data_IF_808484787371
#
_entry.id   IF_808484787371
#
_cell.length_a   1.000
_cell.length_b   1.000
_cell.length_c   1.000
_cell.angle_alpha   90.00
_cell.angle_beta   90.00
_cell.angle_gamma   90.00
#
_symmetry.space_group_name_H-M   'P 1'
#
loop_
_entity.id
_entity.type
_entity.pdbx_description
1 polymer ?
#
# COMPACT_ATOMS: atom_id res chain seq x y z
N UNK A 1 -11.58 -0.31 -50.81
CA UNK A 1 -10.80 -1.56 -49.87
C UNK A 1 -11.54 -1.77 -48.93
N UNK A 2 -12.49 -3.33 -48.99
CA UNK A 2 -13.47 -3.66 -48.23
C UNK A 2 -13.07 -4.05 -46.94
N UNK A 3 -13.81 -3.93 -46.01
CA UNK A 3 -13.28 -4.05 -44.75
C UNK A 3 -13.05 -5.18 -44.44
N UNK A 4 -13.43 -6.29 -45.22
CA UNK A 4 -12.77 -7.69 -45.51
C UNK A 4 -11.74 -7.86 -45.79
N UNK A 5 -11.09 -7.43 -46.82
CA UNK A 5 -9.87 -7.29 -46.89
C UNK A 5 -8.61 -6.77 -46.34
N UNK A 6 -9.43 -5.95 -45.82
CA UNK A 6 -8.29 -5.43 -44.44
C UNK A 6 -8.07 -6.22 -43.15
N UNK A 7 -9.22 -6.74 -42.98
CA UNK A 7 -8.87 -7.81 -41.49
C UNK A 7 -8.49 -8.89 -42.27
N UNK A 8 -8.57 -9.42 -43.38
CA UNK A 8 -7.70 -10.82 -43.69
C UNK A 8 -6.68 -10.67 -44.06
N UNK A 9 -5.62 -9.51 -44.31
CA UNK A 9 -4.19 -9.01 -44.49
C UNK A 9 -3.52 -10.04 -43.37
N UNK A 10 -2.52 -10.63 -44.23
CA UNK A 10 -1.59 -12.00 -43.14
C UNK A 10 -0.91 -11.39 -42.16
N UNK A 11 -0.75 -10.26 -42.12
CA UNK A 11 0.25 -9.14 -41.09
C UNK A 11 -0.60 -8.82 -39.94
N UNK A 12 -2.07 -8.58 -40.61
CA UNK A 12 -2.67 -8.53 -39.10
C UNK A 12 -3.49 -9.44 -38.77
N UNK A 13 -3.32 -10.78 -39.69
CA UNK A 13 -3.39 -12.07 -38.78
C UNK A 13 -2.66 -12.63 -38.12
N UNK A 14 -1.13 -12.20 -38.28
CA UNK A 14 -0.27 -12.47 -37.89
C UNK A 14 0.14 -11.86 -36.40
N UNK A 15 -0.44 -10.67 -36.35
CA UNK A 15 -0.11 -9.61 -35.15
C UNK A 15 -1.29 -10.05 -33.83
N UNK A 16 -2.33 -10.28 -34.32
CA UNK A 16 -3.66 -10.52 -33.95
C UNK A 16 -3.31 -11.91 -32.89
N UNK A 17 -3.07 -13.17 -33.85
CA UNK A 17 -2.91 -14.33 -33.06
C UNK A 17 -1.07 -14.00 -32.23
N UNK A 18 0.00 -13.11 -32.28
CA UNK A 18 0.70 -12.89 -31.47
C UNK A 18 0.57 -12.14 -30.19
N UNK A 19 -0.53 -11.16 -30.44
CA UNK A 19 -1.32 -10.24 -28.85
C UNK A 19 -2.26 -11.62 -28.46
N UNK A 20 -2.89 -12.42 -29.30
CA UNK A 20 -3.77 -13.70 -28.37
C UNK A 20 -2.56 -14.62 -27.36
N UNK A 21 -1.44 -14.89 -28.02
CA UNK A 21 -0.54 -15.53 -27.11
C UNK A 21 0.02 -15.00 -26.00
N UNK A 22 -0.11 -13.88 -26.27
CA UNK A 22 1.15 -12.82 -25.59
C UNK A 22 0.39 -12.53 -24.14
N UNK A 23 -1.36 -12.77 -24.61
CA UNK A 23 -2.44 -12.24 -23.89
C UNK A 23 -2.83 -13.72 -22.47
N UNK A 24 -2.60 -14.85 -23.04
CA UNK A 24 -2.44 -15.97 -22.84
C UNK A 24 -1.41 -16.07 -21.86
N UNK A 25 -0.01 -16.13 -22.36
CA UNK A 25 1.51 -15.98 -21.59
C UNK A 25 1.20 -14.84 -20.35
N UNK A 26 0.22 -13.52 -20.49
CA UNK A 26 0.26 -13.09 -19.17
C UNK A 26 -0.68 -13.12 -18.74
N UNK A 27 -1.86 -13.93 -18.94
CA UNK A 27 -2.87 -14.23 -17.88
C UNK A 27 -2.14 -15.41 -16.92
N UNK A 28 -1.26 -16.56 -17.76
CA UNK A 28 -1.11 -17.48 -16.52
C UNK A 28 0.25 -16.93 -15.73
N UNK A 29 1.36 -15.85 -16.27
CA UNK A 29 1.97 -15.23 -15.29
C UNK A 29 1.50 -14.34 -14.40
N UNK A 30 0.81 -13.98 -14.36
CA UNK A 30 -0.08 -13.12 -13.49
C UNK A 30 -0.88 -13.83 -12.26
N UNK A 31 -1.42 -15.29 -12.64
CA UNK A 31 -2.09 -16.01 -12.08
C UNK A 31 -0.70 -16.53 -11.18
N UNK A 32 0.36 -17.14 -11.69
CA UNK A 32 0.90 -17.39 -11.06
C UNK A 32 1.83 -17.32 -10.37
N UNK A 33 2.30 -15.82 -10.50
CA UNK A 33 2.69 -14.68 -8.98
C UNK A 33 1.66 -14.51 -8.01
N UNK A 34 0.40 -14.67 -8.65
CA UNK A 34 -0.79 -14.56 -7.48
C UNK A 34 -0.64 -15.70 -6.29
N UNK A 35 -0.88 -16.77 -6.87
CA UNK A 35 -0.92 -17.93 -5.84
C UNK A 35 0.24 -17.98 -5.28
N UNK A 36 1.59 -17.42 -5.93
CA UNK A 36 2.90 -17.70 -4.93
C UNK A 36 2.77 -16.21 -4.27
N UNK A 37 2.20 -15.08 -4.29
CA UNK A 37 2.64 -13.86 -3.47
C UNK A 37 1.65 -13.88 -2.42
N UNK A 38 0.36 -13.98 -3.00
CA UNK A 38 -0.96 -14.11 -1.63
C UNK A 38 -0.49 -14.49 -0.46
N UNK A 39 -0.03 -16.14 -0.40
CA UNK A 39 0.06 -16.87 0.90
C UNK A 39 1.37 -16.12 1.61
N UNK A 40 2.43 -15.61 0.95
CA UNK A 40 3.13 -14.99 1.40
C UNK A 40 2.91 -13.09 2.46
N UNK A 41 1.98 -12.85 1.79
CA UNK A 41 1.54 -11.36 1.92
C UNK A 41 0.46 -11.67 3.32
N UNK A 42 -0.12 -12.68 2.92
CA UNK A 42 -1.44 -13.41 4.20
C UNK A 42 -0.29 -13.58 5.57
N UNK A 43 0.76 -14.32 5.40
CA UNK A 43 1.54 -14.73 6.43
C UNK A 43 1.80 -13.63 7.07
N UNK A 44 2.44 -12.58 6.63
CA UNK A 44 3.06 -11.39 6.99
C UNK A 44 1.77 -10.61 7.72
N UNK A 45 0.97 -10.33 7.08
CA UNK A 45 -0.45 -9.78 7.87
C UNK A 45 -0.69 -10.66 9.06
N UNK A 46 -1.07 -11.37 9.10
CA UNK A 46 -1.48 -12.11 10.37
C UNK A 46 0.03 -12.24 11.54
N UNK A 47 1.41 -11.95 10.89
CA UNK A 47 2.15 -12.05 11.99
C UNK A 47 2.20 -10.52 12.37
N UNK A 48 2.06 -9.78 11.56
CA UNK A 48 1.95 -8.10 11.87
C UNK A 48 2.31 -7.48 12.96
N UNK A 49 2.83 -6.72 14.07
CA UNK A 49 2.83 -6.35 15.55
C UNK A 49 1.75 -5.28 15.34
N UNK A 50 1.71 -4.39 14.43
CA UNK A 50 1.17 -3.14 14.19
C UNK A 50 -0.20 -2.95 13.70
N UNK A 51 -0.70 -2.64 13.95
CA UNK A 51 -2.47 -2.19 13.05
C UNK A 51 -2.06 -1.37 11.77
N UNK A 52 -0.89 -0.63 11.54
CA UNK A 52 -0.41 -0.09 10.36
C UNK A 52 -0.01 -1.07 9.80
N UNK A 53 0.66 -2.17 10.28
CA UNK A 53 1.63 -2.58 9.38
C UNK A 53 0.62 -3.69 8.59
N UNK A 54 -0.95 -4.33 9.47
CA UNK A 54 -1.67 -4.95 8.78
C UNK A 54 -1.97 -4.12 7.75
N UNK A 55 -2.67 -2.95 7.71
CA UNK A 55 -3.68 -1.64 6.39
C UNK A 55 -1.97 -2.40 5.75
N UNK A 56 -0.98 -1.92 5.76
CA UNK A 56 0.01 -2.16 4.96
C UNK A 56 0.15 -3.58 3.79
N UNK A 57 -0.41 -4.84 4.58
CA UNK A 57 -0.10 -6.33 4.14
C UNK A 57 -1.98 -6.03 3.36
N UNK A 58 -2.61 -5.48 4.28
CA UNK A 58 -3.83 -5.81 3.66
C UNK A 58 -4.03 -4.57 2.22
N UNK A 59 -3.52 -3.62 2.05
CA UNK A 59 -3.20 -2.78 0.81
C UNK A 59 -2.43 -3.49 -0.22
N UNK A 60 -1.25 -4.14 0.13
CA UNK A 60 -0.26 -4.79 -0.41
C UNK A 60 -1.52 -6.19 -1.53
N UNK A 61 -2.28 -6.46 -0.77
CA UNK A 61 -3.00 -7.65 -0.92
C UNK A 61 -3.94 -7.16 -2.34
N UNK A 62 -4.83 -6.18 -1.84
CA UNK A 62 -5.91 -5.67 -2.19
C UNK A 62 -5.39 -5.16 -4.06
N UNK A 63 -3.81 -4.67 -3.97
CA UNK A 63 -3.12 -3.61 -5.12
C UNK A 63 -2.63 -4.96 -6.32
N UNK A 64 -2.50 -6.58 -5.77
CA UNK A 64 -2.05 -7.14 -6.35
C UNK A 64 -3.24 -8.21 -6.72
N UNK A 65 -4.68 -8.18 -6.69
CA UNK A 65 -5.85 -8.46 -6.79
C UNK A 65 -5.93 -7.30 -7.70
N UNK A 66 -5.97 -5.88 -7.54
CA UNK A 66 -6.48 -4.79 -8.81
C UNK A 66 -5.54 -5.46 -10.06
N UNK A 67 -4.23 -5.50 -9.66
CA UNK A 67 -3.25 -5.68 -10.96
C UNK A 67 -3.78 -6.59 -12.11
N UNK A 68 -4.31 -7.99 -11.64
CA UNK A 68 -4.77 -9.06 -12.00
C UNK A 68 -6.10 -8.77 -12.79
N UNK A 69 -6.72 -8.25 -12.10
CA UNK A 69 -7.70 -7.33 -12.61
C UNK A 69 -7.96 -6.64 -13.90
N UNK A 70 -6.96 -5.92 -14.15
CA UNK A 70 -6.00 -5.15 -15.12
C UNK A 70 -5.48 -5.91 -15.91
N UNK A 71 -4.70 -6.92 -15.81
CA UNK A 71 -4.09 -7.73 -16.64
C UNK A 71 -5.60 -8.86 -17.30
N UNK A 72 -6.39 -9.23 -16.55
CA UNK A 72 -6.89 -9.93 -17.34
C UNK A 72 -8.08 -9.09 -18.41
N UNK A 73 -8.31 -8.26 -17.44
CA UNK A 73 -9.15 -7.18 -18.53
C UNK A 73 -8.26 -6.65 -19.56
N UNK A 74 -7.14 -6.59 -19.84
CA UNK A 74 -6.44 -6.06 -20.47
C UNK A 74 -6.37 -6.72 -21.67
N UNK A 75 -6.38 -8.38 -21.46
CA UNK A 75 -6.49 -9.49 -22.41
C UNK A 75 -7.65 -9.81 -22.74
N UNK A 76 -9.01 -9.64 -21.82
CA UNK A 76 -10.17 -9.56 -22.52
C UNK A 76 -10.37 -9.00 -23.19
N UNK A 77 -9.97 -7.50 -23.66
CA UNK A 77 -9.93 -6.43 -24.36
C UNK A 77 -9.20 -6.78 -25.91
N UNK A 78 -7.87 -7.37 -25.74
CA UNK A 78 -7.01 -7.77 -26.79
C UNK A 78 -7.82 -9.24 -27.28
N UNK A 79 -8.40 -9.88 -26.96
CA UNK A 79 -8.82 -10.88 -27.55
C UNK A 79 -10.31 -10.04 -28.16
N UNK A 80 -10.27 -10.95 -30.06
CA UNK A 80 -11.27 -10.29 -31.23
C UNK A 80 -13.07 -9.76 -30.25
N UNK A 81 -13.22 -8.81 -30.40
CA UNK A 81 -14.32 -7.93 -29.26
C UNK A 81 -15.49 -9.01 -30.28
N UNK A 82 -15.39 -9.40 -31.31
CA UNK A 82 -16.84 -10.23 -31.53
C UNK A 82 -16.84 -11.88 -30.62
N UNK A 83 -16.34 -12.29 -30.06
CA UNK A 83 -16.23 -13.26 -29.22
C UNK A 83 -16.31 -12.76 -27.52
N UNK A 84 -15.77 -11.95 -27.37
CA UNK A 84 -15.89 -11.03 -26.12
C UNK A 84 -17.18 -10.59 -25.83
N UNK A 85 -17.59 -9.99 -26.86
CA UNK A 85 -19.39 -8.75 -26.70
C UNK A 85 -20.10 -9.87 -26.53
N UNK A 86 -20.51 -11.03 -26.90
CA UNK A 86 -21.66 -11.95 -26.64
C UNK A 86 -21.41 -12.91 -25.37
N UNK A 87 -20.05 -13.13 -24.66
CA UNK A 87 -20.14 -13.91 -23.49
C UNK A 87 -19.83 -13.04 -22.42
N UNK A 88 -19.57 -11.82 -22.26
CA UNK A 88 -19.31 -10.70 -21.41
C UNK A 88 -20.33 -10.10 -21.31
N UNK A 89 -21.61 -10.02 -22.02
CA UNK A 89 -22.79 -9.80 -21.88
C UNK A 89 -24.33 -9.90 -20.62
N UNK A 90 -23.57 -11.79 -20.69
CA UNK A 90 -24.01 -12.50 -19.80
C UNK A 90 -23.27 -12.95 -18.68
N UNK A 91 -21.95 -12.18 -18.14
CA UNK A 91 -21.27 -12.77 -17.12
C UNK A 91 -21.10 -11.53 -16.32
N UNK A 92 -20.24 -10.18 -17.14
CA UNK A 92 -20.22 -9.14 -16.63
C UNK A 92 -21.23 -8.23 -15.90
N UNK A 93 -21.12 -8.12 -14.37
CA UNK A 93 -21.43 -7.66 -13.40
C UNK A 93 -20.84 -5.75 -13.21
N UNK A 94 -21.30 -5.36 -14.34
CA UNK A 94 -21.14 -3.63 -14.27
C UNK A 94 -21.00 -3.50 -13.05
N UNK A 95 -19.64 -2.29 -12.74
CA UNK A 95 -19.98 -1.48 -11.61
C UNK A 95 -20.59 -0.49 -11.80
N UNK A 96 -20.57 0.07 -12.95
CA UNK A 96 -21.79 1.17 -13.53
C UNK A 96 -23.14 0.78 -13.11
N UNK A 97 -23.38 -0.61 -12.31
CA UNK A 97 -24.68 -0.62 -11.84
C UNK A 97 -24.87 0.36 -10.87
N UNK A 98 -24.05 0.17 -9.88
CA UNK A 98 -23.51 0.53 -8.68
C UNK A 98 -24.33 2.51 -9.01
N UNK A 99 -24.24 3.03 -9.95
CA UNK A 99 -24.64 4.46 -10.38
C UNK A 99 -25.71 4.06 -11.29
N UNK A 100 -26.59 3.52 -11.40
CA UNK A 100 -28.16 4.15 -11.58
C UNK A 100 -28.62 4.42 -12.68
N UNK A 101 -27.94 4.45 -13.99
CA UNK A 101 -27.89 4.48 -15.28
C UNK A 101 -27.63 3.14 -16.53
N UNK A 102 -28.54 2.53 -16.85
CA UNK A 102 -27.65 1.21 -18.12
C UNK A 102 -28.30 2.19 -19.46
N UNK A 103 -25.99 2.39 -19.01
CA UNK A 103 -25.44 2.96 -20.12
C UNK A 103 -25.37 1.84 -21.01
N UNK A 104 -25.32 1.76 -22.45
CA UNK A 104 -25.68 0.95 -23.60
C UNK A 104 -24.08 -0.17 -23.77
N UNK A 105 -24.22 -1.32 -23.36
CA UNK A 105 -23.51 -2.24 -22.66
C UNK A 105 -22.45 -2.10 -23.37
N UNK A 106 -22.14 -1.61 -24.40
CA UNK A 106 -20.16 -1.44 -25.17
C UNK A 106 -19.74 -0.38 -24.08
N UNK A 107 -20.28 0.48 -24.24
CA UNK A 107 -19.91 1.89 -23.43
C UNK A 107 -19.34 1.52 -21.61
N UNK A 108 -20.15 0.87 -21.30
CA UNK A 108 -20.11 0.30 -19.84
C UNK A 108 -18.58 -0.56 -19.57
N UNK A 109 -18.59 -1.28 -20.48
CA UNK A 109 -17.29 -1.86 -20.32
C UNK A 109 -15.65 -1.40 -20.28
N UNK A 110 -15.87 -0.02 -21.47
CA UNK A 110 -14.62 0.52 -21.54
C UNK A 110 -14.54 1.42 -20.58
N UNK A 111 -15.84 2.35 -20.21
CA UNK A 111 -15.49 3.09 -18.58
C UNK A 111 -15.35 1.90 -17.75
N UNK A 112 -15.72 1.07 -17.26
CA UNK A 112 -15.09 -0.09 -16.00
C UNK A 112 -13.82 -0.25 -16.02
N UNK A 113 -12.98 -0.68 -17.25
CA UNK A 113 -11.59 -1.04 -17.46
C UNK A 113 -11.28 0.55 -17.43
N UNK A 114 -11.23 1.51 -17.49
CA UNK A 114 -11.30 2.56 -17.68
C UNK A 114 -10.70 3.59 -16.38
N UNK A 115 -12.07 3.56 -15.31
CA UNK A 115 -11.88 2.80 -13.89
C UNK A 115 -10.84 2.09 -13.09
N UNK A 116 -10.77 0.92 -13.85
CA UNK A 116 -10.25 0.09 -12.90
C UNK A 116 -8.38 0.44 -12.92
N UNK A 117 -8.54 0.62 -14.21
CA UNK A 117 -6.72 1.54 -14.82
C UNK A 117 -6.86 2.48 -13.64
N UNK A 118 -7.29 3.68 -13.72
CA UNK A 118 -7.60 4.97 -12.61
C UNK A 118 -7.20 4.26 -11.13
N UNK A 119 -8.12 3.22 -10.47
CA UNK A 119 -8.07 2.44 -9.62
C UNK A 119 -6.49 2.07 -9.61
N UNK A 120 -6.52 1.30 -10.39
CA UNK A 120 -4.94 0.66 -10.20
C UNK A 120 -3.81 1.74 -10.36
N UNK A 121 -3.78 2.82 -10.94
CA UNK A 121 -2.50 3.68 -10.95
C UNK A 121 -2.69 4.36 -9.39
N UNK A 122 -4.16 4.57 -8.76
CA UNK A 122 -3.95 5.49 -7.87
C UNK A 122 -3.27 4.17 -6.77
N UNK A 123 -3.93 2.74 -6.96
CA UNK A 123 -3.26 1.56 -5.69
C UNK A 123 -1.57 2.00 -5.97
N UNK A 124 -1.30 2.43 -7.23
CA UNK A 124 0.62 2.33 -7.40
C UNK A 124 1.20 3.54 -6.88
N UNK A 125 0.28 4.20 -7.28
CA UNK A 125 1.08 6.14 -6.51
C UNK A 125 1.13 5.86 -4.90
N UNK A 126 -0.25 5.31 -4.37
CA UNK A 126 -0.19 5.36 -2.81
C UNK A 126 0.68 4.24 -2.24
N UNK A 127 1.15 3.09 -3.17
CA UNK A 127 1.94 1.69 -2.51
C UNK A 127 3.46 2.33 -1.70
N UNK A 128 3.52 3.55 -2.43
CA UNK A 128 4.88 4.45 -1.71
C UNK A 128 4.79 4.97 -0.27
N UNK A 129 3.34 5.31 -0.09
CA UNK A 129 2.61 6.25 1.20
C UNK A 129 3.00 5.92 2.13
N UNK A 130 2.66 3.80 1.77
CA UNK A 130 2.07 3.29 3.56
C UNK A 130 3.19 2.49 3.74
N UNK A 131 4.76 2.66 3.03
CA UNK A 131 6.07 2.18 3.59
C UNK A 131 6.71 1.24 2.80
N UNK A 132 7.99 0.78 3.21
CA UNK A 132 8.50 -0.08 2.21
C UNK A 132 8.83 -1.14 3.03
N UNK A 133 8.83 -2.01 2.07
CA UNK A 133 9.85 -3.91 2.56
C UNK A 133 10.58 -3.57 2.94
N UNK A 134 11.52 -4.11 3.27
CA UNK A 134 13.05 -4.35 3.44
C UNK A 134 13.18 -5.25 2.64
N UNK A 135 14.86 -6.02 2.22
CA UNK A 135 14.94 -7.10 1.44
C UNK A 135 14.95 -8.42 2.75
N UNK A 136 15.46 -8.18 3.68
CA UNK A 136 14.67 -8.89 4.99
C UNK A 136 13.50 -9.63 5.41
N UNK A 137 12.24 -8.60 4.46
CA UNK A 137 10.92 -9.09 4.79
C UNK A 137 9.88 -8.11 5.56
N UNK A 138 10.88 -7.09 6.19
CA UNK A 138 10.30 -6.43 7.20
C UNK A 138 10.04 -5.06 6.93
N UNK A 139 8.50 -5.18 7.22
CA UNK A 139 7.94 -3.49 7.01
C UNK A 139 8.53 -2.56 7.69
N UNK A 140 8.90 -1.38 6.87
CA UNK A 140 9.69 -0.48 7.74
C UNK A 140 8.44 0.99 7.20
N UNK A 141 7.84 1.30 8.07
CA UNK A 141 6.88 2.52 8.21
C UNK A 141 7.57 4.00 7.35
N UNK A 142 6.29 4.45 6.78
CA UNK A 142 7.03 5.73 6.08
C UNK A 142 7.86 6.52 6.96
N UNK A 143 8.73 7.69 6.50
CA UNK A 143 9.62 8.44 8.13
C UNK A 143 8.72 9.38 9.02
N UNK A 144 6.92 9.58 8.19
CA UNK A 144 6.34 10.56 8.81
C UNK A 144 5.75 10.06 9.73
N UNK A 145 5.13 8.25 9.92
CA UNK A 145 4.93 7.61 10.99
C UNK A 145 6.21 7.07 11.62
N UNK A 146 7.15 6.99 11.46
CA UNK A 146 8.20 6.71 12.36
C UNK A 146 8.48 8.14 13.39
N UNK A 147 8.72 9.45 12.65
CA UNK A 147 8.74 10.65 13.47
C UNK A 147 7.85 10.81 14.22
N UNK A 148 6.46 10.06 14.01
CA UNK A 148 5.24 10.18 14.92
C UNK A 148 5.79 9.86 16.17
N UNK A 149 5.90 8.52 16.07
CA UNK A 149 6.51 7.12 16.73
C UNK A 149 7.60 8.30 17.85
N UNK A 150 8.91 8.44 17.14
CA UNK A 150 9.49 9.08 17.46
C UNK A 150 9.02 10.18 18.90
N UNK A 151 8.33 11.09 18.30
CA UNK A 151 7.83 12.02 19.08
C UNK A 151 6.86 11.20 20.52
N UNK A 152 6.27 10.74 19.95
CA UNK A 152 5.22 9.95 20.97
C UNK A 152 6.36 9.45 22.46
N UNK A 153 7.07 8.62 21.72
CA UNK A 153 7.82 7.71 22.91
C UNK A 153 8.96 8.83 23.35
N UNK A 154 8.96 10.22 22.83
CA UNK A 154 9.93 10.86 23.75
C UNK A 154 8.86 11.91 24.28
N UNK A 155 7.75 12.30 24.24
CA UNK A 155 6.84 12.61 25.49
C UNK A 155 6.25 11.72 26.16
N UNK A 156 6.43 10.11 25.97
CA UNK A 156 6.04 9.63 27.33
C UNK A 156 7.07 8.90 28.26
N UNK A 157 8.68 8.99 27.29
CA UNK A 157 9.76 9.04 28.43
C UNK A 157 9.68 10.64 29.09
N UNK A 158 9.43 11.38 28.60
CA UNK A 158 9.55 13.34 29.47
C UNK A 158 8.56 12.86 30.54
N UNK A 159 7.33 12.64 30.44
CA UNK A 159 6.30 12.47 31.52
C UNK A 159 6.86 11.23 32.62
N UNK A 160 7.48 10.24 32.23
CA UNK A 160 7.77 9.09 32.93
C UNK A 160 9.20 9.68 34.02
N UNK A 161 10.05 10.28 33.35
CA UNK A 161 11.06 11.34 34.24
C UNK A 161 10.82 12.05 35.06
N UNK A 162 9.36 13.14 34.94
CA UNK A 162 8.99 14.37 35.24
C UNK A 162 8.12 13.78 36.75
N UNK A 163 7.79 12.20 36.12
CA UNK A 163 7.10 11.67 37.66
C UNK A 163 8.20 11.46 38.79
N UNK A 164 9.54 11.19 37.98
CA UNK A 164 10.13 10.87 39.09
C UNK A 164 11.64 11.39 39.60
N UNK A 165 11.45 12.71 39.93
CA UNK A 165 12.25 13.81 39.97
C UNK A 165 13.50 13.29 41.08
N UNK A 166 14.51 13.26 41.61
CA UNK A 166 15.60 12.84 42.69
C UNK A 166 14.83 13.49 43.53
N UNK A 167 14.09 14.51 44.02
CA UNK A 167 13.51 14.43 45.27
C UNK A 167 12.28 14.11 45.94
N UNK A 168 12.18 13.12 44.80
CA UNK A 168 11.21 11.58 45.20
C UNK A 168 11.96 10.06 45.48
N UNK A 169 13.14 9.93 45.73
CA UNK A 169 13.63 9.15 45.87
C UNK A 169 14.21 9.13 47.32
N UNK A 170 13.74 8.05 47.84
CA UNK A 170 14.01 7.69 49.32
C UNK A 170 15.31 7.96 50.21
N UNK A 171 16.17 7.81 49.28
CA UNK A 171 17.66 8.94 49.83
C UNK A 171 17.93 10.10 49.89
N UNK A 172 17.15 10.72 48.99
CA UNK A 172 17.69 12.20 48.66
C UNK A 172 17.93 12.92 49.82
N UNK A 173 17.12 12.57 51.04
CA UNK A 173 17.81 13.02 52.25
C UNK A 173 18.53 12.62 53.00
N UNK A 174 19.37 11.10 52.31
CA UNK A 174 20.46 10.92 52.50
C UNK A 174 21.83 11.94 52.16
N UNK A 175 21.37 12.44 50.96
CA UNK A 175 22.95 13.00 50.24
C UNK A 175 22.75 14.15 50.63
N UNK A 176 24.21 14.92 50.71
CA UNK A 176 24.92 15.88 51.19
C UNK A 176 23.93 17.44 49.97
N UNK A 177 24.04 18.02 50.93
CA UNK A 177 23.69 19.35 50.17
C UNK A 177 23.91 19.49 48.72
N UNK A 178 25.15 19.55 48.40
CA UNK A 178 25.63 19.25 47.00
C UNK A 178 25.65 18.12 46.54
N UNK A 179 25.39 17.03 46.56
CA UNK A 179 25.11 15.79 45.65
C UNK A 179 23.73 16.17 45.02
N UNK A 180 22.95 16.86 46.24
CA UNK A 180 21.27 16.86 45.78
C UNK A 180 21.60 18.09 44.95
N UNK A 181 21.97 18.98 45.36
CA UNK A 181 22.21 20.16 44.00
C UNK A 181 22.75 19.60 42.71
N UNK A 182 23.99 18.90 42.47
CA UNK A 182 24.19 18.06 41.27
C UNK A 182 23.52 17.08 40.77
N UNK A 183 22.80 16.22 41.47
CA UNK A 183 21.32 15.25 40.63
C UNK A 183 20.38 15.99 40.58
N UNK A 184 20.01 17.12 40.86
CA UNK A 184 18.76 18.12 40.06
C UNK A 184 19.25 18.28 39.38
N UNK A 185 20.60 19.68 39.11
CA UNK A 185 20.78 19.73 37.81
C UNK A 185 20.83 19.09 37.11
N UNK A 186 21.91 17.43 37.13
CA UNK A 186 21.75 16.91 36.49
C UNK A 186 20.22 16.12 35.15
N UNK A 187 19.16 15.99 36.52
CA UNK A 187 18.27 15.59 35.70
C UNK A 187 17.15 16.64 35.27
N UNK A 188 17.84 18.07 35.45
CA UNK A 188 17.04 19.31 34.50
C UNK A 188 17.77 19.19 33.26
N UNK A 189 18.65 19.23 33.05
CA UNK A 189 19.61 18.99 32.19
C UNK A 189 19.56 17.89 30.96
N UNK A 190 18.80 16.69 31.50
CA UNK A 190 18.08 15.45 30.80
C UNK A 190 17.37 15.95 30.33
N UNK A 191 16.23 16.53 31.50
CA UNK A 191 14.80 16.83 30.59
C UNK A 191 15.12 18.11 29.27
N UNK A 192 15.84 18.88 29.79
CA UNK A 192 16.06 19.94 28.74
C UNK A 192 16.52 19.10 27.14
N UNK A 193 17.40 18.39 27.80
CA UNK A 193 17.89 17.63 26.04
C UNK A 193 16.19 16.86 25.34
N UNK A 194 16.11 16.17 26.41
CA UNK A 194 14.35 15.25 25.56
C UNK A 194 13.44 16.49 25.35
N UNK A 195 13.19 17.70 25.86
CA UNK A 195 12.53 18.72 25.18
C UNK A 195 13.22 19.29 23.64
N UNK A 196 14.75 19.54 23.77
CA UNK A 196 15.30 19.94 22.45
C UNK A 196 15.41 18.98 21.63
N UNK A 197 15.43 17.47 21.70
CA UNK A 197 15.00 16.45 20.68
C UNK A 197 13.81 16.56 20.69
N UNK A 198 12.56 16.63 20.84
CA UNK A 198 11.22 16.51 20.76
C UNK A 198 10.84 17.69 19.47
N UNK A 199 11.56 19.37 19.85
CA UNK A 199 11.24 20.25 19.36
C UNK A 199 11.74 19.81 17.93
N UNK A 200 13.29 19.38 18.15
CA UNK A 200 13.53 18.83 16.98
C UNK A 200 13.03 18.40 15.65
N UNK A 201 12.56 17.16 16.18
CA UNK A 201 11.78 16.60 15.58
C UNK A 201 10.07 16.75 15.28
N UNK A 202 9.86 17.88 15.70
CA UNK A 202 8.31 18.72 15.12
C UNK A 202 8.48 19.69 14.37
N UNK A 203 9.72 20.07 14.43
CA UNK A 203 10.44 21.09 13.26
C UNK A 203 10.56 20.49 12.05
N UNK A 204 10.94 19.36 11.84
CA UNK A 204 11.93 19.16 10.95
C UNK A 204 10.48 18.11 10.41
#
# INVERSE_FOLDING_TARGET
>A
MDQDDFANHPLLRMLNNLLNILSIILVVVGFGLLIWSVPWIWKHRKNASSEIERIFWTWKLLSSWFMIYAILLFVLLCIDNNILHRNLENWWLTVSWIFTEPVSHSGSVYLDVFLLLIFGFVMLMTDGMFGKVTDSGYYNPPAHVQRLRNIRDLEKRIAEEQEKPPSKDSRFSQWSPEEREKRTRGWELLLERFHEALEYEKNN
#
